data_IF_309228709851
#
_entry.id   IF_309228709851
#
_cell.length_a   1.000
_cell.length_b   1.000
_cell.length_c   1.000
_cell.angle_alpha   90.00
_cell.angle_beta   90.00
_cell.angle_gamma   90.00
#
_symmetry.space_group_name_H-M   'P 1'
#
loop_
_entity.id
_entity.type
_entity.pdbx_description
1 polymer ?
#
# COMPACT_ATOMS: atom_id res chain seq x y z
N UNK A 1 -5.17 -38.42 -30.75
CA UNK A 1 -4.37 -37.66 -30.85
C UNK A 1 -4.66 -36.39 -30.50
N UNK A 2 -5.93 -35.87 -30.90
CA UNK A 2 -6.22 -34.66 -30.53
C UNK A 2 -6.17 -34.03 -28.56
N UNK A 3 -6.98 -35.23 -27.90
CA UNK A 3 -7.05 -35.35 -26.80
C UNK A 3 -5.55 -35.15 -25.81
N UNK A 4 -4.90 -35.99 -26.35
CA UNK A 4 -3.24 -36.03 -25.92
C UNK A 4 -2.33 -34.97 -26.15
N UNK A 5 -3.01 -33.82 -27.04
CA UNK A 5 -2.17 -32.34 -27.08
C UNK A 5 -2.96 -31.63 -26.11
N UNK A 6 -4.04 -31.46 -26.34
CA UNK A 6 -4.73 -30.50 -25.26
C UNK A 6 -4.38 -30.87 -23.80
N UNK A 7 -4.31 -31.94 -23.56
CA UNK A 7 -3.81 -32.33 -21.97
C UNK A 7 -2.23 -32.60 -21.56
N UNK A 8 -1.44 -32.30 -22.57
CA UNK A 8 -0.17 -32.09 -22.95
C UNK A 8 0.44 -30.41 -22.24
N UNK A 9 -0.41 -29.50 -23.03
CA UNK A 9 -0.41 -28.23 -23.73
C UNK A 9 -0.84 -27.53 -22.03
N UNK A 10 -2.22 -27.86 -21.45
CA UNK A 10 -2.38 -27.79 -20.32
C UNK A 10 -1.81 -27.84 -19.06
N UNK A 11 -0.72 -29.02 -18.94
CA UNK A 11 0.20 -29.32 -18.50
C UNK A 11 1.02 -28.27 -17.86
N UNK A 12 1.73 -28.13 -19.24
CA UNK A 12 2.90 -26.89 -19.63
C UNK A 12 2.37 -25.68 -18.97
N UNK A 13 1.17 -25.27 -19.37
CA UNK A 13 0.59 -23.68 -18.39
C UNK A 13 0.82 -23.59 -17.39
N UNK A 14 0.06 -25.30 -16.71
CA UNK A 14 0.14 -25.65 -15.46
C UNK A 14 1.52 -25.45 -14.51
N UNK A 15 2.50 -25.69 -15.37
CA UNK A 15 3.69 -25.85 -14.50
C UNK A 15 4.56 -24.53 -14.57
N UNK A 16 4.73 -23.49 -15.49
CA UNK A 16 4.75 -22.23 -16.08
C UNK A 16 4.52 -21.33 -15.16
N UNK A 17 3.03 -21.53 -14.84
CA UNK A 17 2.37 -20.43 -13.44
C UNK A 17 3.01 -20.73 -12.11
N UNK A 18 3.10 -22.50 -12.08
CA UNK A 18 4.26 -22.85 -10.30
C UNK A 18 5.15 -22.05 -10.17
N UNK A 19 6.05 -21.91 -11.54
CA UNK A 19 7.78 -21.83 -11.63
C UNK A 19 7.70 -19.70 -11.17
N UNK A 20 6.72 -19.32 -11.46
CA UNK A 20 6.46 -17.89 -11.21
C UNK A 20 7.31 -17.25 -10.36
N UNK A 21 8.35 -16.43 -10.43
CA UNK A 21 8.76 -16.17 -9.09
C UNK A 21 7.60 -14.68 -8.33
N UNK A 22 7.16 -15.09 -7.15
CA UNK A 22 6.06 -14.16 -6.90
C UNK A 22 6.86 -12.53 -6.96
N UNK A 23 6.04 -11.74 -7.40
CA UNK A 23 6.67 -10.12 -7.58
C UNK A 23 6.87 -9.64 -6.01
N UNK A 24 7.92 -8.54 -6.12
CA UNK A 24 8.15 -7.12 -4.91
C UNK A 24 7.13 -6.34 -5.03
N UNK A 25 6.69 -5.77 -3.92
CA UNK A 25 6.01 -4.79 -4.30
C UNK A 25 6.35 -3.42 -3.66
N UNK A 26 6.75 -2.33 -4.01
CA UNK A 26 6.99 -0.96 -3.21
C UNK A 26 5.53 -0.39 -3.41
N UNK A 27 5.22 0.28 -2.83
CA UNK A 27 4.49 1.61 -2.23
C UNK A 27 4.98 2.45 -1.99
N UNK A 28 4.59 3.37 -2.80
CA UNK A 28 5.13 4.92 -2.47
C UNK A 28 3.92 5.87 -2.10
N UNK A 29 3.62 6.39 -0.67
CA UNK A 29 2.96 7.31 -0.26
C UNK A 29 3.42 8.78 -0.08
N UNK A 30 3.48 9.70 -1.33
CA UNK A 30 3.26 11.00 -0.78
C UNK A 30 3.06 11.53 0.31
N UNK A 31 2.73 12.14 1.18
CA UNK A 31 2.39 13.11 2.35
C UNK A 31 1.98 14.57 1.42
N UNK A 32 0.50 15.41 1.63
CA UNK A 32 0.51 16.50 1.28
C UNK A 32 1.22 16.65 -0.15
N UNK A 33 0.97 15.15 -1.01
CA UNK A 33 1.09 16.20 -2.48
C UNK A 33 -0.08 16.16 -3.43
N UNK A 34 -0.48 16.63 -3.97
CA UNK A 34 -1.62 16.68 -5.24
C UNK A 34 -1.04 16.67 -6.44
N UNK A 35 -2.31 16.25 -7.12
CA UNK A 35 -2.14 15.86 -8.56
C UNK A 35 -1.54 16.75 -9.32
N UNK A 36 -1.19 18.08 -9.21
CA UNK A 36 -0.75 19.01 -9.86
C UNK A 36 1.17 18.89 -9.31
N UNK A 37 1.71 18.32 -8.32
CA UNK A 37 2.78 18.27 -7.88
C UNK A 37 3.46 17.51 -8.97
N UNK A 38 3.23 16.71 -9.68
CA UNK A 38 3.96 16.13 -10.47
C UNK A 38 4.23 16.74 -11.59
N UNK A 39 5.49 16.55 -12.61
CA UNK A 39 5.16 17.10 -14.37
C UNK A 39 4.81 16.06 -15.11
N UNK A 40 4.70 14.65 -14.88
CA UNK A 40 3.88 13.89 -15.48
C UNK A 40 2.25 14.01 -15.54
N UNK A 41 2.03 14.72 -14.43
CA UNK A 41 0.34 14.89 -14.22
C UNK A 41 0.42 16.94 -14.84
N UNK A 42 1.30 17.68 -15.45
CA UNK A 42 1.27 18.75 -16.10
C UNK A 42 1.80 19.90 -14.98
N UNK A 43 2.47 19.47 -13.95
CA UNK A 43 3.58 20.37 -12.89
C UNK A 43 4.62 20.80 -14.20
N UNK A 44 4.40 22.69 -13.97
CA UNK A 44 5.20 23.09 -14.94
C UNK A 44 6.50 23.89 -14.49
N UNK A 45 6.58 24.28 -13.08
CA UNK A 45 7.62 25.01 -12.07
C UNK A 45 8.85 24.63 -12.01
N UNK A 46 8.85 23.21 -12.05
CA UNK A 46 9.82 21.91 -11.82
C UNK A 46 9.93 20.63 -12.50
N UNK A 47 10.95 19.97 -12.58
CA UNK A 47 10.51 18.23 -12.98
C UNK A 47 10.77 17.13 -11.85
N UNK A 48 10.22 16.30 -12.20
CA UNK A 48 10.00 15.00 -11.41
C UNK A 48 10.58 14.48 -12.43
N UNK A 49 11.82 14.41 -13.02
CA UNK A 49 11.81 12.71 -14.00
C UNK A 49 11.62 11.54 -13.74
N UNK A 50 12.04 11.09 -12.19
CA UNK A 50 12.16 9.70 -12.06
C UNK A 50 10.43 9.40 -11.82
N UNK A 51 9.49 10.27 -11.09
CA UNK A 51 8.39 9.92 -11.15
C UNK A 51 8.15 9.57 -12.84
N UNK A 52 8.10 10.95 -13.64
CA UNK A 52 8.02 11.28 -15.03
C UNK A 52 8.37 9.76 -15.78
N UNK A 53 9.25 8.82 -15.45
CA UNK A 53 9.73 7.61 -16.13
C UNK A 53 9.34 6.53 -15.51
N UNK A 54 8.54 6.75 -14.45
CA UNK A 54 7.64 5.45 -14.23
C UNK A 54 6.35 5.84 -14.48
N UNK A 55 5.65 6.86 -14.81
CA UNK A 55 4.74 7.03 -15.45
C UNK A 55 4.52 6.20 -16.96
N UNK A 56 5.64 7.11 -17.90
CA UNK A 56 6.43 6.57 -19.32
C UNK A 56 5.82 5.05 -19.22
N UNK A 57 6.84 4.43 -18.11
CA UNK A 57 7.06 2.94 -18.33
C UNK A 57 6.01 1.88 -18.04
N UNK A 58 4.80 2.76 -17.25
CA UNK A 58 3.84 1.80 -16.18
C UNK A 58 2.76 2.32 -16.60
N UNK A 59 1.85 2.45 -16.21
CA UNK A 59 0.60 2.94 -15.70
C UNK A 59 0.33 4.14 -14.83
N UNK A 60 -0.71 5.48 -15.86
CA UNK A 60 -1.01 6.62 -15.34
C UNK A 60 -1.98 6.56 -15.05
N UNK A 61 -2.45 6.31 -13.53
CA UNK A 61 -3.71 6.66 -13.14
C UNK A 61 -4.34 7.82 -13.37
N UNK A 62 -5.68 8.53 -14.35
CA UNK A 62 -5.84 9.84 -13.66
C UNK A 62 -7.07 9.98 -12.96
N UNK A 63 -7.87 9.08 -12.35
CA UNK A 63 -8.97 9.04 -11.99
C UNK A 63 -8.86 8.31 -10.46
N UNK A 64 -7.70 8.35 -9.94
CA UNK A 64 -7.38 7.76 -8.88
C UNK A 64 -7.05 8.61 -7.65
N UNK A 65 -8.06 8.53 -6.28
CA UNK A 65 -8.25 9.49 -5.89
C UNK A 65 -7.36 8.59 -4.11
N UNK A 66 -7.30 9.86 -3.35
CA UNK A 66 -6.99 9.03 -1.84
C UNK A 66 -8.72 8.79 -1.36
N UNK A 67 -8.28 7.92 -0.35
CA UNK A 67 -9.64 7.97 0.70
C UNK A 67 -10.37 8.81 1.48
N UNK A 68 -9.26 9.94 1.35
CA UNK A 68 -9.33 11.26 2.43
C UNK A 68 -8.60 12.57 2.13
N UNK A 69 -8.82 13.32 2.56
CA UNK A 69 -8.32 14.79 2.38
C UNK A 69 -7.44 14.96 3.22
N UNK A 70 -6.93 13.97 5.14
CA UNK A 70 -6.40 13.94 5.51
C UNK A 70 -5.48 12.70 6.19
N UNK A 71 -4.55 12.39 6.77
CA UNK A 71 -3.71 11.73 6.36
C UNK A 71 -4.21 10.17 7.37
N UNK A 72 -4.73 10.23 8.49
CA UNK A 72 -4.49 9.21 9.28
C UNK A 72 -5.88 8.29 8.69
N UNK A 73 -6.98 8.73 8.11
CA UNK A 73 -7.91 8.20 7.67
C UNK A 73 -7.82 7.54 5.74
N UNK A 74 -6.94 8.82 5.67
CA UNK A 74 -6.11 7.94 3.89
C UNK A 74 -5.39 6.84 4.54
N UNK A 75 -4.43 6.90 5.34
CA UNK A 75 -3.71 5.70 5.51
C UNK A 75 -4.48 4.80 5.92
N UNK A 76 -5.62 4.57 7.00
CA UNK A 76 -6.00 3.67 7.53
C UNK A 76 -7.28 2.93 6.17
N UNK A 77 -7.65 3.74 5.24
CA UNK A 77 -8.76 3.05 4.23
C UNK A 77 -7.61 2.38 3.45
N UNK A 78 -6.22 3.11 2.95
CA UNK A 78 -4.93 2.04 2.44
C UNK A 78 -4.85 0.86 3.11
N UNK A 79 -4.42 1.09 4.34
CA UNK A 79 -4.30 -0.71 5.11
C UNK A 79 -5.04 -1.24 5.16
N UNK A 80 -6.54 -0.81 4.93
CA UNK A 80 -7.62 -2.01 5.19
C UNK A 80 -8.72 -2.24 4.44
N UNK A 81 -8.25 -1.53 3.16
CA UNK A 81 -9.38 -1.46 2.02
C UNK A 81 -10.14 -0.96 2.22
N UNK A 82 -10.81 -0.34 3.28
CA UNK A 82 -12.34 -0.26 3.92
C UNK A 82 -12.04 1.96 2.90
N UNK A 83 -13.11 1.81 2.85
CA UNK A 83 -13.65 2.97 2.30
C UNK A 83 -14.05 4.51 3.66
N UNK A 84 -13.45 5.46 3.57
CA UNK A 84 -13.75 6.02 4.74
C UNK A 84 -14.73 6.14 5.37
N UNK A 85 -16.02 6.32 4.91
CA UNK A 85 -16.88 5.55 5.73
C UNK A 85 -17.17 4.55 5.85
N UNK A 86 -16.57 3.88 6.10
CA UNK A 86 -16.78 2.47 6.93
C UNK A 86 -15.21 2.44 7.97
N UNK A 87 -14.19 3.09 7.39
CA UNK A 87 -13.19 2.86 7.83
C UNK A 87 -12.59 3.37 9.33
N UNK A 88 -12.25 2.37 9.83
CA UNK A 88 -12.04 2.65 11.80
C UNK A 88 -11.39 3.75 11.67
N UNK A 89 -10.88 4.48 11.31
CA UNK A 89 -10.30 5.96 11.56
C UNK A 89 -10.56 6.80 10.71
N UNK A 90 -11.64 7.76 11.06
CA UNK A 90 -12.46 9.14 10.23
C UNK A 90 -11.97 10.21 10.09
N UNK A 91 -11.24 10.55 10.91
CA UNK A 91 -10.26 11.68 11.00
C UNK A 91 -9.01 12.03 11.56
N UNK A 92 -7.95 12.83 11.67
CA UNK A 92 -6.71 12.83 12.73
C UNK A 92 -7.38 13.08 14.15
N UNK A 93 -6.86 12.41 14.77
CA UNK A 93 -7.26 12.40 16.10
C UNK A 93 -5.61 12.34 16.90
N UNK A 94 -5.10 13.06 17.48
CA UNK A 94 -3.47 13.36 17.96
C UNK A 94 -3.94 12.83 19.85
N UNK A 95 -3.31 11.47 19.91
CA UNK A 95 -2.91 11.15 21.39
C UNK A 95 -2.08 11.18 22.03
N UNK A 96 -1.73 11.76 22.98
CA UNK A 96 -0.75 12.25 24.06
C UNK A 96 0.08 11.11 24.84
N UNK A 97 1.40 10.75 24.67
CA UNK A 97 2.01 11.86 24.53
C UNK A 97 2.97 11.95 23.36
N UNK A 98 2.40 11.14 22.50
CA UNK A 98 2.91 11.12 21.06
C UNK A 98 1.69 10.32 19.90
N UNK A 99 1.49 10.27 18.38
CA UNK A 99 0.71 9.42 17.65
C UNK A 99 -0.49 9.90 17.44
N UNK A 100 -1.31 8.77 16.75
CA UNK A 100 -2.54 9.12 16.39
C UNK A 100 -3.34 8.26 16.45
N UNK A 101 -4.71 8.27 16.58
CA UNK A 101 -5.95 7.52 17.35
C UNK A 101 -4.89 6.17 16.82
N UNK A 102 -5.36 5.12 17.49
CA UNK A 102 -4.76 3.36 16.60
C UNK A 102 -5.66 2.74 16.29
N UNK A 103 -5.23 2.16 14.74
CA UNK A 103 -5.59 1.49 14.23
C UNK A 103 -5.97 -0.34 15.31
N UNK A 104 -7.52 -0.53 15.48
CA UNK A 104 -7.72 -1.39 16.02
C UNK A 104 -7.10 -3.05 15.64
N UNK A 105 -6.74 -3.88 16.81
CA UNK A 105 -5.99 -5.43 16.07
C UNK A 105 -6.79 -5.89 15.58
N UNK A 106 -8.17 -5.71 15.55
CA UNK A 106 -9.01 -6.48 15.06
C UNK A 106 -8.95 -5.91 13.22
N UNK A 107 -8.39 -4.91 12.99
CA UNK A 107 -8.01 -4.66 11.54
C UNK A 107 -7.15 -5.71 10.99
N UNK A 108 -7.76 -6.20 9.31
CA UNK A 108 -6.78 -7.16 8.40
C UNK A 108 -6.06 -5.48 7.75
N UNK A 109 -5.16 -6.10 8.06
CA UNK A 109 -4.04 -4.84 7.30
C UNK A 109 -3.22 -5.30 5.85
N UNK A 110 -3.02 -4.91 4.89
CA UNK A 110 -2.13 -5.18 3.42
C UNK A 110 -0.89 -6.09 4.12
N UNK A 111 0.13 -6.01 5.12
CA UNK A 111 0.75 -6.49 5.53
C UNK A 111 0.66 -8.21 6.04
N UNK A 112 -0.87 -8.19 6.73
CA UNK A 112 -0.77 -9.18 7.29
C UNK A 112 -0.92 -10.10 6.35
N UNK A 113 -2.08 -9.97 5.53
CA UNK A 113 -2.67 -10.53 3.84
C UNK A 113 -1.32 -10.96 3.11
N UNK A 114 -0.55 -10.56 3.16
CA UNK A 114 0.58 -10.51 2.71
C UNK A 114 1.42 -11.24 3.03
N UNK A 115 1.47 -11.61 4.37
CA UNK A 115 2.53 -12.88 5.35
C UNK A 115 1.78 -13.57 4.96
N UNK A 116 0.51 -13.84 4.94
CA UNK A 116 -0.38 -15.41 4.20
C UNK A 116 0.36 -16.03 3.39
N UNK A 117 0.60 -15.46 2.11
CA UNK A 117 1.28 -15.39 1.21
C UNK A 117 3.17 -15.71 1.04
N UNK A 118 3.64 -15.29 2.55
CA UNK A 118 4.87 -15.77 2.56
C UNK A 118 6.36 -14.82 2.52
N UNK A 119 5.18 -13.54 2.39
CA UNK A 119 5.94 -12.09 1.87
C UNK A 119 6.62 -11.32 3.21
N UNK A 120 7.39 -10.90 3.55
CA UNK A 120 7.94 -10.17 4.64
C UNK A 120 7.95 -8.69 3.97
N UNK A 121 7.63 -7.85 5.21
CA UNK A 121 7.06 -6.26 5.09
C UNK A 121 7.75 -5.32 5.46
N UNK A 122 7.99 -3.76 5.28
CA UNK A 122 8.80 -3.04 5.89
C UNK A 122 8.02 -1.49 5.48
N UNK A 123 7.68 -1.00 6.48
CA UNK A 123 7.45 0.25 6.63
C UNK A 123 8.58 1.38 7.48
N UNK A 124 8.26 2.55 6.42
CA UNK A 124 9.23 3.23 6.24
C UNK A 124 8.52 4.32 5.66
N UNK A 125 8.93 5.94 6.85
CA UNK A 125 8.26 6.76 6.88
C UNK A 125 7.09 7.24 8.20
N UNK A 126 6.60 8.28 7.37
CA UNK A 126 5.60 8.28 8.46
C UNK A 126 4.08 7.38 8.19
N UNK A 127 3.89 7.11 9.74
CA UNK A 127 2.86 5.69 9.91
C UNK A 127 1.18 6.15 10.22
N UNK A 128 1.28 7.45 11.29
CA UNK A 128 -0.26 7.89 11.81
C UNK A 128 -1.51 7.09 11.87
N UNK A 129 -1.02 5.76 12.31
CA UNK A 129 -2.09 5.18 12.72
C UNK A 129 -1.83 4.13 14.25
N UNK A 130 -0.76 4.95 14.64
CA UNK A 130 -0.96 4.17 16.55
C UNK A 130 0.33 4.52 17.05
N UNK A 131 0.63 4.76 18.02
CA UNK A 131 2.02 4.81 19.05
C UNK A 131 3.09 3.85 18.83
N UNK A 132 3.89 4.19 19.39
CA UNK A 132 4.90 2.73 19.82
C UNK A 132 3.98 2.00 20.72
N UNK A 133 4.02 0.85 20.61
CA UNK A 133 3.75 -0.31 21.76
C UNK A 133 2.03 -0.32 21.71
N UNK A 134 1.49 0.58 21.04
CA UNK A 134 0.09 0.55 20.98
C UNK A 134 -0.51 -0.57 20.20
N UNK A 135 -2.02 -0.79 19.89
CA UNK A 135 -2.67 -1.67 19.27
C UNK A 135 -2.13 -1.74 17.89
N UNK A 136 -2.15 -0.15 17.54
CA UNK A 136 -1.63 0.37 16.22
C UNK A 136 -0.50 0.47 15.89
N UNK A 137 0.48 0.17 17.05
CA UNK A 137 1.64 0.03 16.49
C UNK A 137 2.08 -0.74 14.78
N UNK A 138 2.81 0.11 13.78
CA UNK A 138 3.00 -1.03 12.37
C UNK A 138 3.67 -2.45 12.81
N UNK A 139 4.64 -2.89 14.06
CA UNK A 139 5.00 -3.86 14.52
C UNK A 139 3.36 -4.66 14.66
N UNK A 140 2.30 -4.59 15.19
CA UNK A 140 1.62 -5.47 15.70
C UNK A 140 0.51 -5.24 14.47
N UNK A 141 0.18 -4.13 13.25
CA UNK A 141 -0.54 -4.41 12.59
C UNK A 141 0.49 -4.80 11.47
N UNK A 142 1.31 -6.18 11.36
CA UNK A 142 1.45 -7.30 10.65
C UNK A 142 3.00 -7.05 9.86
N UNK A 143 3.95 -5.16 9.64
CA UNK A 143 4.86 -5.17 9.32
C UNK A 143 5.77 -6.07 10.02
N UNK A 144 7.13 -6.69 9.22
CA UNK A 144 8.43 -7.22 9.87
C UNK A 144 9.65 -6.34 10.11
N UNK A 145 9.09 -5.11 10.01
CA UNK A 145 10.74 -3.64 9.65
C UNK A 145 9.46 -2.45 10.25
N UNK A 146 9.86 -1.57 10.90
CA UNK A 146 9.58 -0.32 10.93
C UNK A 146 10.49 0.51 11.22
N UNK A 147 10.38 1.60 10.46
CA UNK A 147 11.33 2.86 10.90
C UNK A 147 10.88 4.13 10.54
N UNK A 148 10.48 5.09 11.45
CA UNK A 148 9.79 6.14 10.90
C UNK A 148 9.14 7.05 12.10
N UNK A 149 8.02 7.64 11.63
CA UNK A 149 7.25 8.43 12.72
C UNK A 149 6.17 8.18 12.99
N UNK A 150 5.19 8.51 14.20
CA UNK A 150 3.59 8.30 14.26
C UNK A 150 3.29 9.60 14.15
#
# INVERSE_FOLDING_TARGET
MKIFLITLTSFQFLLCAALAKKPNFVYIMVDDAGYGDFSCFGQKKFKTPNVDRMAKEGMKLTDFYSSSTVCAPSRSSLMTGHHSGRGYIRGNKEIKPEGQHPLPLKAVTIPEVLKKSGYVSGMFGKWGLGAPGSEGDPMNQGFDRFYGLN
#
